data_IF_078025451880
#
_entry.id   IF_078025451880
#
_cell.length_a   1.000
_cell.length_b   1.000
_cell.length_c   1.000
_cell.angle_alpha   90.00
_cell.angle_beta   90.00
_cell.angle_gamma   90.00
#
_symmetry.space_group_name_H-M   'P 1'
#
loop_
_entity.id
_entity.type
_entity.pdbx_description
1 polymer ?
#
# COMPACT_ATOMS: atom_id res chain seq x y z
N UNK A 1 8.86 9.50 8.43
CA UNK A 1 8.12 9.11 8.81
C UNK A 1 6.85 8.53 7.84
N UNK A 2 5.97 9.57 7.07
CA UNK A 2 5.14 9.68 6.01
C UNK A 2 5.82 9.34 5.19
N UNK A 3 6.83 9.49 4.63
CA UNK A 3 7.36 8.75 3.04
C UNK A 3 7.45 7.84 2.81
N UNK A 4 8.86 6.79 4.17
CA UNK A 4 8.24 5.27 4.19
C UNK A 4 6.65 4.76 4.54
N UNK A 5 6.10 5.44 4.94
CA UNK A 5 4.40 4.91 5.22
C UNK A 5 4.15 4.68 3.72
N UNK A 6 4.34 5.97 3.06
CA UNK A 6 3.80 6.12 1.48
C UNK A 6 4.71 4.82 0.33
N UNK A 7 5.46 4.33 0.82
CA UNK A 7 6.62 3.69 -0.07
C UNK A 7 6.17 2.36 0.57
N UNK A 8 6.06 1.95 1.59
CA UNK A 8 5.58 0.63 1.82
C UNK A 8 4.01 0.50 1.19
N UNK A 9 3.20 1.40 0.86
CA UNK A 9 1.88 1.20 0.62
C UNK A 9 1.68 1.25 -0.79
N UNK A 10 3.10 2.15 -1.45
CA UNK A 10 3.23 1.84 -3.24
C UNK A 10 3.79 0.55 -3.07
N UNK A 11 4.68 -0.31 -2.29
CA UNK A 11 5.45 -1.26 -2.84
C UNK A 11 4.03 -2.70 -2.77
N UNK A 12 2.86 -3.06 -1.18
CA UNK A 12 2.21 -3.86 -1.86
C UNK A 12 0.78 -3.41 -2.41
N UNK A 13 0.83 -1.79 -2.97
CA UNK A 13 -0.10 -1.80 -4.41
C UNK A 13 0.49 -2.50 -5.55
N UNK A 14 1.62 -2.67 -5.60
CA UNK A 14 2.52 -2.92 -6.98
C UNK A 14 2.19 -4.82 -6.87
N UNK A 15 2.38 -5.33 -6.10
CA UNK A 15 2.36 -6.70 -5.61
C UNK A 15 0.84 -7.09 -6.91
N UNK A 16 0.02 -6.08 -6.16
CA UNK A 16 -1.40 -6.51 -6.96
C UNK A 16 -1.58 -6.73 -8.70
N UNK A 17 -2.29 -7.48 -8.82
CA UNK A 17 -2.66 -7.59 -10.52
C UNK A 17 -3.68 -6.24 -10.69
N UNK A 18 -2.86 -5.04 -11.88
CA UNK A 18 -3.78 -4.21 -11.99
C UNK A 18 -5.11 -4.69 -12.68
N UNK A 19 -5.21 -5.72 -13.22
CA UNK A 19 -6.36 -6.01 -13.80
C UNK A 19 -7.73 -6.44 -13.08
N UNK A 20 -7.19 -6.81 -11.60
CA UNK A 20 -8.30 -7.22 -10.55
C UNK A 20 -8.97 -5.74 -10.65
N UNK A 21 -10.18 -6.32 -10.61
CA UNK A 21 -11.35 -5.21 -10.15
C UNK A 21 -12.62 -5.68 -9.56
N UNK A 22 -12.72 -4.95 -8.51
CA UNK A 22 -13.41 -5.53 -7.93
C UNK A 22 -15.02 -4.70 -8.17
N UNK A 23 -16.32 -5.13 -7.59
CA UNK A 23 -17.43 -4.53 -7.82
C UNK A 23 -17.85 -3.19 -6.73
N UNK A 24 -17.94 -2.78 -6.99
CA UNK A 24 -18.35 -1.58 -6.01
C UNK A 24 -19.95 -1.29 -6.11
N UNK A 25 -20.81 -1.08 -4.83
CA UNK A 25 -22.32 -1.28 -4.76
C UNK A 25 -22.68 0.29 -5.34
N UNK A 26 -23.63 -0.60 -6.54
CA UNK A 26 -24.52 0.80 -7.25
C UNK A 26 -26.00 0.82 -6.11
N UNK A 27 -25.99 1.57 -5.87
CA UNK A 27 -26.94 1.66 -4.73
C UNK A 27 -28.26 1.94 -5.70
N UNK A 28 -28.51 2.58 -6.80
CA UNK A 28 -29.35 2.86 -8.06
C UNK A 28 -29.94 1.70 -8.85
N UNK A 29 -31.04 1.51 -8.60
CA UNK A 29 -31.79 0.05 -9.80
C UNK A 29 -32.56 1.28 -10.67
N UNK A 30 -32.43 0.84 -11.93
CA UNK A 30 -33.16 1.58 -13.05
C UNK A 30 -34.20 0.88 -12.57
N UNK A 31 -35.16 1.92 -13.45
CA UNK A 31 -36.96 1.57 -13.80
C UNK A 31 -37.33 0.17 -14.04
N UNK A 32 -36.37 -0.23 -15.47
CA UNK A 32 -36.21 -1.97 -15.56
C UNK A 32 -36.09 -2.92 -14.66
N UNK A 33 -35.56 -2.32 -13.70
CA UNK A 33 -35.18 -3.50 -12.49
C UNK A 33 -33.48 -3.71 -12.88
N UNK A 34 -32.81 -3.11 -13.45
CA UNK A 34 -31.66 -3.73 -13.43
C UNK A 34 -30.59 -2.88 -12.42
N UNK A 35 -29.49 -3.01 -12.04
CA UNK A 35 -28.66 -2.37 -11.13
C UNK A 35 -27.31 -2.18 -11.91
N UNK A 36 -26.88 -0.80 -12.52
CA UNK A 36 -25.54 -0.95 -13.01
C UNK A 36 -24.15 -1.06 -12.12
N UNK A 37 -23.79 -2.14 -12.06
CA UNK A 37 -22.80 -2.48 -10.61
C UNK A 37 -21.33 -1.46 -11.09
N UNK A 38 -21.06 -0.50 -11.04
CA UNK A 38 -19.44 -0.25 -10.61
C UNK A 38 -18.36 -1.02 -10.47
N UNK A 39 -17.18 -1.36 -11.52
CA UNK A 39 -15.92 -1.41 -11.01
C UNK A 39 -14.80 -0.76 -10.85
N UNK A 40 -14.38 -0.94 -9.97
CA UNK A 40 -13.10 0.14 -9.81
C UNK A 40 -11.65 -0.87 -9.53
N UNK A 41 -10.54 -0.66 -9.51
CA UNK A 41 -9.43 -1.28 -9.21
C UNK A 41 -9.25 -1.79 -7.67
N UNK A 42 -9.48 -3.00 -7.65
CA UNK A 42 -8.74 -3.21 -5.95
C UNK A 42 -7.90 -2.57 -5.55
N UNK A 43 -6.83 -2.54 -6.42
CA UNK A 43 -5.80 -1.61 -5.60
C UNK A 43 -6.24 -0.31 -5.14
N UNK A 44 -7.35 0.41 -5.53
CA UNK A 44 -7.94 1.16 -5.05
C UNK A 44 -9.34 1.41 -4.14
N UNK A 45 -9.40 0.17 -4.16
CA UNK A 45 -10.49 -0.03 -3.42
C UNK A 45 -10.50 0.07 -1.62
N UNK A 46 -11.60 0.47 -1.30
CA UNK A 46 -11.37 0.35 0.55
C UNK A 46 -11.34 -1.05 1.32
N UNK A 47 -11.79 -2.04 0.48
CA UNK A 47 -11.43 -3.24 1.38
C UNK A 47 -10.49 -4.01 0.80
N UNK A 48 -9.51 -3.45 0.11
CA UNK A 48 -7.98 -3.57 0.06
C UNK A 48 -7.02 -2.67 1.19
N UNK A 49 -7.40 -1.92 0.91
CA UNK A 49 -6.86 -0.59 2.05
C UNK A 49 -6.78 -0.91 3.85
N UNK A 50 -7.81 -1.87 4.29
CA UNK A 50 -8.27 -1.80 4.64
C UNK A 50 -7.22 -3.19 5.39
N UNK A 51 -6.69 -4.32 4.97
CA UNK A 51 -6.12 -5.86 4.27
C UNK A 51 -4.48 -5.39 4.26
N UNK A 52 -4.19 -3.75 4.30
CA UNK A 52 -3.07 -4.06 4.03
C UNK A 52 -2.21 -3.93 5.27
N UNK A 53 -1.22 -4.95 5.69
CA UNK A 53 -0.04 -5.31 7.23
C UNK A 53 1.16 -4.12 6.61
N UNK A 54 0.95 -2.93 6.27
CA UNK A 54 2.05 -1.67 5.87
C UNK A 54 2.34 -1.48 7.50
N UNK A 55 1.17 -1.73 8.86
CA UNK A 55 1.70 -0.86 10.42
C UNK A 55 2.50 -2.18 10.89
N UNK A 56 3.00 -3.36 10.41
CA UNK A 56 3.89 -4.31 10.86
C UNK A 56 5.31 -4.05 10.31
N UNK A 57 5.01 -4.04 8.91
CA UNK A 57 6.40 -3.57 8.28
C UNK A 57 7.21 -2.38 8.52
N UNK A 58 6.49 -1.52 9.34
CA UNK A 58 7.02 0.10 9.50
C UNK A 58 7.83 -0.37 11.60
N UNK A 59 8.07 -2.00 11.41
CA UNK A 59 8.70 -2.20 12.81
C UNK A 59 10.19 -2.02 12.18
N UNK A 60 10.15 -2.23 10.50
CA UNK A 60 11.74 -2.60 10.17
C UNK A 60 12.62 -1.31 9.70
N UNK A 61 11.82 -0.24 10.30
CA UNK A 61 12.28 1.71 9.92
C UNK A 61 13.13 1.66 11.25
N UNK A 62 14.08 2.48 10.99
CA UNK A 62 14.48 3.24 12.45
C UNK A 62 14.82 4.40 11.77
N UNK A 63 15.03 5.49 13.03
CA UNK A 63 14.95 7.11 13.09
C UNK A 63 16.60 7.07 12.16
N UNK A 64 17.28 7.34 11.28
CA UNK A 64 18.43 7.97 11.08
C UNK A 64 18.35 9.22 11.40
N UNK A 65 19.87 9.87 11.71
CA UNK A 65 19.74 11.17 11.81
C UNK A 65 21.49 11.51 11.30
N UNK A 66 21.36 11.64 10.03
CA UNK A 66 22.64 12.65 10.13
C UNK A 66 23.28 13.75 10.51
N UNK A 67 24.77 13.71 11.11
CA UNK A 67 25.10 15.01 11.77
C UNK A 67 24.75 16.46 11.24
N UNK A 68 24.69 16.18 9.37
CA UNK A 68 23.94 17.65 8.94
C UNK A 68 22.65 18.04 9.31
N UNK A 69 21.75 17.65 9.93
CA UNK A 69 20.50 17.65 9.79
C UNK A 69 19.22 17.54 9.45
N UNK A 70 19.46 16.27 8.85
CA UNK A 70 18.17 15.95 8.15
C UNK A 70 17.93 14.24 8.65
N UNK A 71 16.68 14.51 9.70
CA UNK A 71 16.01 13.24 10.37
C UNK A 71 15.43 12.42 9.01
N UNK A 72 15.80 11.01 8.87
CA UNK A 72 14.86 10.37 7.98
C UNK A 72 14.76 8.94 8.36
N UNK A 73 14.33 8.02 7.23
CA UNK A 73 13.52 6.80 8.28
C UNK A 73 13.74 5.87 7.35
N UNK A 74 14.87 4.95 7.68
CA UNK A 74 15.66 3.80 6.81
C UNK A 74 15.11 2.71 7.04
N UNK A 75 15.16 1.55 6.54
CA UNK A 75 15.05 0.31 6.85
C UNK A 75 16.12 -0.65 7.47
N UNK A 76 16.36 -1.09 8.17
CA UNK A 76 17.07 -2.10 8.55
C UNK A 76 17.29 -3.12 8.92
N UNK A 77 15.81 -3.94 7.93
CA UNK A 77 15.70 -4.52 7.71
C UNK A 77 15.66 -5.34 6.00
N UNK A 78 15.84 -5.97 5.18
CA UNK A 78 15.49 -6.63 4.14
C UNK A 78 13.73 -6.75 3.96
N UNK A 79 13.50 -6.95 2.60
CA UNK A 79 12.27 -7.17 2.47
C UNK A 79 12.17 -8.99 2.30
N UNK A 80 10.73 -9.35 2.50
CA UNK A 80 10.81 -10.92 2.19
C UNK A 80 11.48 -11.76 0.75
N UNK A 81 11.45 -10.94 0.01
CA UNK A 81 11.97 -11.10 -1.44
C UNK A 81 13.29 -10.05 -2.19
N UNK A 82 13.90 -9.56 -1.08
CA UNK A 82 15.06 -8.85 -1.04
C UNK A 82 16.03 -9.08 -0.36
N UNK A 83 17.59 -9.05 -0.97
CA UNK A 83 18.61 -9.42 0.16
C UNK A 83 18.86 -8.24 0.67
N UNK A 84 19.95 -8.68 1.74
CA UNK A 84 20.98 -7.56 2.15
C UNK A 84 20.80 -6.64 1.64
N UNK A 85 21.57 -5.99 0.47
CA UNK A 85 22.16 -5.62 -0.66
C UNK A 85 20.55 -4.05 -0.98
N UNK A 86 19.42 -4.18 -0.08
CA UNK A 86 18.92 -3.59 -0.27
C UNK A 86 18.66 -2.24 0.76
N UNK A 87 18.94 -3.32 1.91
CA UNK A 87 18.81 -2.25 3.42
C UNK A 87 19.76 -1.30 3.09
N UNK A 88 19.12 0.60 3.54
CA UNK A 88 19.82 1.47 3.51
C UNK A 88 20.89 1.78 4.46
N UNK A 89 21.86 1.41 5.26
CA UNK A 89 22.99 1.59 6.22
C UNK A 89 23.18 3.32 6.13
#
# INVERSE_FOLDING_TARGET
ACRALVEELYYEIRKIDPKKMVVVGSFRISPDGTQEQNKVPLAKSELYLEVLEVCEKMNDYGLYVDPSTQKSYRRFAPRDNEGIGSVDF
#
